data_IF_576094540044
#
_entry.id   IF_576094540044
#
_cell.length_a   1.000
_cell.length_b   1.000
_cell.length_c   1.000
_cell.angle_alpha   90.00
_cell.angle_beta   90.00
_cell.angle_gamma   90.00
#
_symmetry.space_group_name_H-M   'P 1'
#
loop_
_entity.id
_entity.type
_entity.pdbx_description
1 polymer ?
#
# COMPACT_ATOMS: atom_id res chain seq x y z
N UNK A 1 -7.31 0.44 -23.35
CA UNK A 1 -6.04 -0.15 -22.76
C UNK A 1 -5.36 1.25 -21.80
N UNK A 2 -4.77 2.28 -22.90
CA UNK A 2 -4.08 3.24 -22.20
C UNK A 2 -4.66 4.14 -21.07
N UNK A 3 -5.59 4.67 -21.54
CA UNK A 3 -6.47 5.11 -20.56
C UNK A 3 -6.78 4.88 -19.11
N UNK A 4 -7.09 3.54 -19.08
CA UNK A 4 -7.55 2.04 -18.03
C UNK A 4 -6.46 2.15 -16.55
N UNK A 5 -4.63 2.05 -17.72
CA UNK A 5 -3.88 2.31 -16.87
C UNK A 5 -3.51 3.92 -16.40
N UNK A 6 -3.71 5.18 -17.17
CA UNK A 6 -3.98 6.32 -16.07
C UNK A 6 -4.88 6.62 -15.19
N UNK A 7 -5.97 5.33 -15.07
CA UNK A 7 -6.87 6.18 -14.21
C UNK A 7 -6.53 5.10 -13.32
N UNK A 8 -6.06 4.19 -13.64
CA UNK A 8 -5.77 3.02 -12.11
C UNK A 8 -4.32 4.10 -11.27
N UNK A 9 -3.60 4.36 -11.92
CA UNK A 9 -2.62 5.11 -11.65
C UNK A 9 -2.84 6.07 -10.73
N UNK A 10 -3.65 7.35 -11.13
CA UNK A 10 -4.38 8.62 -10.92
C UNK A 10 -5.37 7.96 -9.50
N UNK A 11 -5.96 6.92 -9.74
CA UNK A 11 -6.70 6.25 -8.22
C UNK A 11 -5.87 5.70 -7.24
N UNK A 12 -4.20 5.15 -7.95
CA UNK A 12 -3.49 4.91 -6.93
C UNK A 12 -3.18 5.70 -5.83
N UNK A 13 -2.47 7.10 -6.54
CA UNK A 13 -2.14 8.19 -6.11
C UNK A 13 -2.96 9.12 -5.02
N UNK A 14 -3.93 8.83 -5.73
CA UNK A 14 -5.15 9.33 -4.68
C UNK A 14 -5.19 9.10 -3.25
N UNK A 15 -5.13 7.69 -3.39
CA UNK A 15 -5.15 6.75 -1.99
C UNK A 15 -3.92 7.14 -1.37
N UNK A 16 -2.79 7.04 -1.84
CA UNK A 16 -1.73 7.10 -1.05
C UNK A 16 -1.26 8.67 -0.74
N UNK A 17 -2.17 9.61 -1.25
CA UNK A 17 -2.35 10.87 -1.15
C UNK A 17 -2.89 11.30 0.46
N UNK A 18 -4.28 10.24 0.43
CA UNK A 18 -5.77 10.60 1.36
C UNK A 18 -4.64 10.34 3.08
N UNK A 19 -3.78 9.49 3.27
CA UNK A 19 -3.21 9.74 4.47
C UNK A 19 -2.21 10.54 4.94
N UNK A 20 -1.35 10.88 4.35
CA UNK A 20 -0.91 12.34 4.79
C UNK A 20 -1.27 13.66 4.52
N UNK A 21 -2.32 13.81 3.73
CA UNK A 21 -3.09 14.90 3.63
C UNK A 21 -4.45 14.93 5.03
N UNK A 22 -4.80 13.94 5.25
CA UNK A 22 -6.03 13.71 6.16
C UNK A 22 -5.29 13.51 7.73
N UNK A 23 -4.23 12.87 7.31
CA UNK A 23 -3.89 12.44 8.92
C UNK A 23 -2.09 12.32 9.18
N UNK A 24 -1.31 13.54 8.69
CA UNK A 24 -0.31 14.09 8.79
C UNK A 24 0.32 13.43 9.90
N UNK A 25 0.17 13.78 11.31
CA UNK A 25 0.51 13.10 12.54
C UNK A 25 0.92 11.46 12.63
N UNK A 26 -0.78 10.93 12.61
CA UNK A 26 -0.75 9.57 12.28
C UNK A 26 0.10 9.07 10.99
N UNK A 27 0.65 9.01 10.14
CA UNK A 27 1.17 8.98 9.16
C UNK A 27 2.71 8.98 9.12
N UNK A 28 3.03 10.06 10.12
CA UNK A 28 5.19 9.88 10.51
C UNK A 28 4.97 9.40 11.46
N UNK A 29 3.97 9.18 12.26
CA UNK A 29 4.42 8.07 13.56
C UNK A 29 4.08 6.33 13.00
N UNK A 30 3.31 6.29 11.76
CA UNK A 30 3.46 5.05 10.88
C UNK A 30 4.82 4.63 10.67
N UNK A 31 5.13 5.80 9.50
CA UNK A 31 6.57 5.70 9.17
C UNK A 31 7.73 5.61 10.09
N UNK A 32 8.01 6.26 11.37
CA UNK A 32 8.70 6.14 12.00
C UNK A 32 8.60 4.56 12.64
N UNK A 33 7.46 4.45 13.02
CA UNK A 33 7.31 2.65 13.43
C UNK A 33 8.04 1.43 12.16
N UNK A 34 7.77 1.72 11.21
CA UNK A 34 7.77 1.14 10.05
C UNK A 34 9.78 1.06 9.85
N UNK A 35 10.15 2.44 10.05
CA UNK A 35 11.71 2.58 10.42
C UNK A 35 12.15 1.81 11.30
N UNK A 36 11.72 1.27 12.35
CA UNK A 36 12.16 0.69 13.65
C UNK A 36 12.16 -0.70 13.34
N UNK A 37 11.42 -1.58 12.47
CA UNK A 37 11.03 -2.33 12.42
C UNK A 37 12.10 -3.38 11.49
N UNK A 38 12.25 -4.78 12.11
CA UNK A 38 13.65 -5.53 11.55
C UNK A 38 12.90 -5.60 9.86
N UNK A 39 14.35 -5.89 8.82
CA UNK A 39 13.92 -6.33 7.71
C UNK A 39 12.86 -7.65 7.53
N UNK A 40 13.37 -8.60 8.89
CA UNK A 40 12.93 -9.79 8.57
C UNK A 40 10.81 -9.59 8.75
N UNK A 41 10.62 -8.56 9.46
CA UNK A 41 9.33 -8.43 9.70
C UNK A 41 8.68 -7.45 8.16
N UNK A 42 9.18 -6.57 7.83
CA UNK A 42 9.32 -5.69 6.48
C UNK A 42 8.23 -7.05 5.67
N UNK A 43 9.72 -7.84 5.60
CA UNK A 43 9.50 -9.26 4.78
C UNK A 43 8.26 -9.13 4.63
N UNK A 44 8.15 -9.79 5.78
CA UNK A 44 7.09 -10.71 6.45
C UNK A 44 5.58 -10.01 6.42
N UNK A 45 5.36 -8.88 6.22
CA UNK A 45 4.46 -8.38 5.94
C UNK A 45 4.18 -7.72 4.62
N UNK A 46 5.33 -7.63 3.95
CA UNK A 46 5.21 -7.71 2.22
C UNK A 46 4.99 -8.90 1.83
N UNK A 47 5.41 -9.86 2.03
CA UNK A 47 5.09 -11.23 1.75
C UNK A 47 3.35 -11.71 2.32
N UNK A 48 3.34 -11.14 3.26
CA UNK A 48 1.58 -11.34 3.26
C UNK A 48 0.62 -10.71 2.52
N UNK A 49 1.08 -9.36 1.95
CA UNK A 49 0.25 -8.34 1.34
C UNK A 49 0.17 -9.12 -0.27
N UNK A 50 1.44 -9.45 -0.24
CA UNK A 50 1.65 -10.35 -1.86
C UNK A 50 0.46 -11.48 -1.51
N UNK A 51 0.46 -12.40 -0.98
CA UNK A 51 0.13 -13.72 -1.20
C UNK A 51 -1.27 -13.07 -1.35
N UNK A 52 -1.81 -12.11 -0.19
CA UNK A 52 -3.35 -11.45 -0.07
C UNK A 52 -3.84 -11.26 -1.65
N UNK A 53 -3.22 -10.08 -1.89
CA UNK A 53 -3.44 -9.93 -3.61
C UNK A 53 -3.54 -10.63 -4.04
N UNK A 54 -2.66 -11.81 -4.38
CA UNK A 54 -3.17 -12.71 -5.23
C UNK A 54 -3.66 -13.21 -5.18
N UNK A 55 -4.54 -14.07 -3.61
CA UNK A 55 -5.58 -14.87 -3.52
C UNK A 55 -6.69 -14.23 -4.28
N UNK A 56 -6.93 -12.63 -3.90
CA UNK A 56 -8.22 -12.16 -4.35
C UNK A 56 -8.25 -11.90 -5.40
N UNK A 57 -7.19 -11.40 -6.23
CA UNK A 57 -6.74 -11.30 -8.04
C UNK A 57 -7.18 -12.89 -8.32
N UNK A 58 -7.01 -14.03 -7.70
CA UNK A 58 -7.41 -15.77 -8.27
C UNK A 58 -8.82 -15.52 -7.76
N UNK A 59 -9.23 -14.92 -6.99
CA UNK A 59 -10.79 -15.03 -6.66
C UNK A 59 -11.75 -14.14 -7.19
N UNK A 60 -11.48 -13.48 -7.90
CA UNK A 60 -12.26 -12.47 -8.47
C UNK A 60 -12.37 -12.56 -9.83
N UNK A 61 -11.33 -13.81 -10.03
CA UNK A 61 -10.94 -14.24 -11.52
C UNK A 61 -12.26 -15.43 -11.79
#
# INVERSE_FOLDING_TARGET
MSSELWLGLGLMLVFEGIMPFALPQVWRSTLKRMSEMSDRQIRTIGFCSLIAGLLISLAVK
#
